data_IF_492153192831
#
_entry.id   IF_492153192831
#
_cell.length_a   1.000
_cell.length_b   1.000
_cell.length_c   1.000
_cell.angle_alpha   90.00
_cell.angle_beta   90.00
_cell.angle_gamma   90.00
#
_symmetry.space_group_name_H-M   'P 1'
#
loop_
_entity.id
_entity.type
_entity.pdbx_description
1 polymer ?
#
# COMPACT_ATOMS: atom_id res chain seq x y z
N UNK A 1 4.41 -17.71 19.46
CA UNK A 1 5.32 -16.53 18.76
C UNK A 1 5.07 -17.07 17.53
N UNK A 2 4.61 -16.78 16.52
CA UNK A 2 4.66 -17.55 15.08
C UNK A 2 6.12 -17.09 14.61
N UNK A 3 7.08 -17.67 14.26
CA UNK A 3 8.32 -17.32 13.65
C UNK A 3 8.48 -17.18 12.64
N UNK A 4 7.63 -16.86 11.45
CA UNK A 4 7.80 -16.40 10.17
C UNK A 4 6.71 -15.28 10.38
N UNK A 5 7.28 -13.86 10.35
CA UNK A 5 5.71 -12.91 9.85
C UNK A 5 5.70 -12.59 8.18
N UNK A 6 4.75 -12.68 7.28
CA UNK A 6 4.57 -12.79 5.70
C UNK A 6 4.54 -10.96 5.83
N UNK A 7 5.32 -10.34 5.80
CA UNK A 7 5.68 -9.03 5.21
C UNK A 7 5.02 -8.63 3.69
N UNK A 8 4.31 -7.54 3.41
CA UNK A 8 4.08 -7.33 1.72
C UNK A 8 4.45 -5.43 2.08
N UNK A 9 5.31 -5.06 0.73
CA UNK A 9 5.66 -3.93 0.98
C UNK A 9 5.81 -3.51 -0.64
N UNK A 10 4.66 -2.26 -0.59
CA UNK A 10 3.99 -2.22 -1.91
C UNK A 10 4.93 -1.25 -3.02
N UNK A 11 6.07 -0.61 -1.99
CA UNK A 11 6.79 0.57 -2.88
C UNK A 11 6.01 1.64 -3.37
N UNK A 12 6.66 2.33 -4.24
CA UNK A 12 5.78 3.74 -4.67
C UNK A 12 4.89 3.31 -6.17
N UNK A 13 4.16 3.02 -6.10
CA UNK A 13 2.36 2.34 -7.19
C UNK A 13 1.33 2.66 -6.98
N UNK A 14 0.61 3.66 -8.19
CA UNK A 14 -0.78 3.69 -8.16
C UNK A 14 -1.53 2.90 -7.85
N UNK A 15 -2.77 2.63 -7.70
CA UNK A 15 -4.02 1.32 -7.57
C UNK A 15 -3.97 0.50 -8.63
N UNK A 16 -4.06 -0.36 -8.63
CA UNK A 16 -4.95 -1.43 -9.87
C UNK A 16 -4.59 -3.06 -9.20
N UNK A 17 -5.46 -3.52 -10.12
CA UNK A 17 -5.69 -5.11 -9.75
C UNK A 17 -4.64 -6.09 -9.45
N UNK A 18 -3.38 -5.66 -9.51
CA UNK A 18 -2.03 -6.07 -9.16
C UNK A 18 -2.18 -6.65 -7.90
N UNK A 19 -2.65 -5.54 -6.90
CA UNK A 19 -2.67 -5.68 -5.52
C UNK A 19 -3.73 -7.12 -5.06
N UNK A 20 -4.80 -7.31 -5.59
CA UNK A 20 -5.52 -8.54 -5.34
C UNK A 20 -4.87 -10.13 -5.96
N UNK A 21 -4.05 -9.56 -7.62
CA UNK A 21 -3.13 -10.81 -7.74
C UNK A 21 -2.38 -11.33 -6.86
N UNK A 22 -1.74 -10.21 -5.71
CA UNK A 22 -0.51 -10.33 -5.14
C UNK A 22 -1.09 -11.14 -3.95
N UNK A 23 -2.30 -10.81 -3.04
CA UNK A 23 -3.17 -11.04 -2.16
C UNK A 23 -3.52 -12.99 -2.35
N UNK A 24 -4.23 -12.98 -3.75
CA UNK A 24 -4.63 -14.18 -4.41
C UNK A 24 -3.11 -15.29 -3.94
N UNK A 25 -2.18 -14.55 -4.88
CA UNK A 25 -1.39 -15.89 -5.36
C UNK A 25 -0.26 -15.97 -3.77
N UNK A 26 0.14 -15.07 -3.05
CA UNK A 26 1.29 -14.70 -1.91
C UNK A 26 0.72 -14.56 -0.64
N UNK A 27 -0.61 -13.77 -0.20
CA UNK A 27 -1.43 -13.85 0.87
C UNK A 27 -1.84 -15.03 1.57
N UNK A 28 -1.96 -14.93 2.84
CA UNK A 28 -2.33 -13.40 3.79
C UNK A 28 -0.73 -13.11 3.86
N UNK A 29 -1.05 -12.12 4.42
CA UNK A 29 0.27 -11.11 4.90
C UNK A 29 0.13 -10.69 6.46
N UNK A 30 0.78 -10.61 7.41
CA UNK A 30 0.43 -10.09 8.64
C UNK A 30 0.69 -8.65 8.35
N UNK A 31 1.42 -8.09 7.60
CA UNK A 31 1.56 -7.12 7.36
C UNK A 31 1.94 -6.73 6.29
N UNK A 32 1.16 -5.32 5.65
CA UNK A 32 1.63 -4.41 4.11
C UNK A 32 2.00 -2.59 4.67
N UNK A 33 3.15 -2.82 4.27
CA UNK A 33 3.41 -1.30 4.07
C UNK A 33 3.01 -0.77 2.37
N UNK A 34 2.44 0.23 2.83
CA UNK A 34 1.68 1.02 1.54
C UNK A 34 1.94 2.15 1.47
N UNK A 35 2.01 2.44 0.12
CA UNK A 35 2.05 4.16 -0.29
C UNK A 35 1.13 4.44 0.31
N UNK A 36 1.14 5.85 0.68
CA UNK A 36 0.09 6.53 1.47
C UNK A 36 0.37 8.31 1.47
N UNK A 37 1.08 8.92 0.44
CA UNK A 37 1.59 10.33 0.69
C UNK A 37 1.53 10.79 -0.74
N UNK A 38 1.37 12.07 -1.22
CA UNK A 38 1.93 12.61 -2.16
C UNK A 38 0.88 12.59 -2.97
N UNK A 39 -0.52 12.36 -2.83
CA UNK A 39 -1.45 12.47 -3.72
C UNK A 39 -1.96 13.55 -4.65
N UNK A 40 -1.96 13.43 -6.03
CA UNK A 40 -2.20 14.43 -6.55
C UNK A 40 -3.23 13.63 -7.85
N UNK A 41 -4.37 14.80 -8.29
CA UNK A 41 -4.85 14.17 -9.45
C UNK A 41 -4.05 14.37 -10.81
N UNK A 42 -2.99 14.99 -10.66
CA UNK A 42 -2.07 14.88 -12.24
C UNK A 42 -1.16 13.49 -11.63
N UNK A 43 -1.22 13.05 -10.81
CA UNK A 43 -0.45 11.80 -10.93
C UNK A 43 -0.56 10.36 -10.27
N UNK A 44 -1.74 9.87 -9.58
CA UNK A 44 -2.55 9.03 -9.87
C UNK A 44 -2.58 7.83 -10.14
N UNK A 45 -1.80 7.59 -11.14
CA UNK A 45 -0.91 6.55 -11.59
C UNK A 45 0.01 6.12 -10.69
N UNK A 46 0.35 6.68 -10.31
CA UNK A 46 2.13 6.76 -9.03
C UNK A 46 1.77 6.85 -7.69
N UNK A 47 1.18 7.75 -7.22
CA UNK A 47 0.75 7.97 -5.83
C UNK A 47 -0.84 7.34 -5.88
N UNK A 48 -1.37 6.71 -4.92
CA UNK A 48 -2.88 6.48 -4.10
C UNK A 48 -3.40 7.10 -3.32
N UNK A 49 -4.46 7.44 -3.40
CA UNK A 49 -5.52 8.53 -2.30
C UNK A 49 -4.97 7.11 -1.65
N UNK A 50 -5.71 7.79 0.11
CA UNK A 50 -5.84 7.56 1.40
C UNK A 50 -6.38 6.18 1.16
N UNK A 51 -7.81 6.10 0.25
CA UNK A 51 -8.95 5.40 0.18
C UNK A 51 -8.22 4.29 -1.04
N UNK A 52 -7.75 4.43 -1.62
CA UNK A 52 -7.06 3.57 -2.59
C UNK A 52 -6.28 2.51 -1.98
N UNK A 53 -4.92 3.18 -1.17
CA UNK A 53 -4.44 2.55 -0.08
C UNK A 53 -4.78 1.50 0.77
N UNK A 54 -5.97 1.71 1.36
CA UNK A 54 -6.90 1.24 2.24
C UNK A 54 -7.13 -0.21 1.77
N UNK A 55 -8.01 0.15 0.14
CA UNK A 55 -8.42 -1.22 -0.90
C UNK A 55 -7.17 -1.82 -1.05
N UNK A 56 -6.10 -1.35 -1.45
CA UNK A 56 -5.03 -1.65 -2.17
C UNK A 56 -4.41 -3.41 -0.63
N UNK A 57 -4.49 -2.83 0.92
CA UNK A 57 -4.36 -3.15 1.43
C UNK A 57 -5.15 -4.86 1.51
N UNK A 58 -6.69 -4.33 2.25
CA UNK A 58 -8.00 -5.36 1.48
C UNK A 58 -7.41 -5.90 0.66
N UNK A 59 -7.17 -5.60 -0.35
CA UNK A 59 -7.06 -6.65 -1.79
C UNK A 59 -5.55 -7.65 -2.04
N UNK A 60 -4.67 -7.34 -1.09
CA UNK A 60 -3.42 -7.74 -0.89
C UNK A 60 -3.50 -8.94 0.50
N UNK A 61 -5.15 -9.23 1.29
CA UNK A 61 -5.53 -9.88 2.31
C UNK A 61 -4.67 -9.80 3.35
N UNK A 62 -4.26 -8.45 3.63
CA UNK A 62 -2.62 -8.03 4.43
C UNK A 62 -3.99 -8.08 6.28
N UNK A 63 -3.40 -8.56 7.28
CA UNK A 63 -4.08 -8.66 8.51
C UNK A 63 -3.83 -6.70 9.78
N UNK A 64 -2.71 -5.86 9.05
CA UNK A 64 -2.35 -4.72 9.54
C UNK A 64 -1.79 -4.27 8.56
N UNK A 65 -1.94 -2.38 8.38
CA UNK A 65 -1.63 -1.73 7.55
C UNK A 65 0.10 -1.07 8.06
N UNK A 66 0.83 -0.54 7.35
CA UNK A 66 1.25 0.61 8.09
C UNK A 66 1.69 1.67 6.82
N UNK A 67 1.70 3.10 6.81
CA UNK A 67 1.22 3.60 5.97
C UNK A 67 3.18 3.79 5.92
N UNK A 68 3.50 3.87 4.43
CA UNK A 68 4.78 4.17 3.91
C UNK A 68 4.67 5.79 2.94
N UNK A 69 5.85 6.34 3.09
CA UNK A 69 5.67 7.75 1.80
C UNK A 69 5.00 8.95 2.45
N UNK A 70 4.82 8.89 3.48
CA UNK A 70 4.21 9.68 4.37
C UNK A 70 5.55 10.49 5.45
N UNK A 71 5.89 11.64 4.99
CA UNK A 71 6.86 12.96 5.54
C UNK A 71 8.37 12.38 5.43
N UNK A 72 9.01 11.95 4.13
CA UNK A 72 10.13 12.23 3.94
C UNK A 72 10.26 13.39 2.95
N UNK A 73 9.29 13.98 2.72
CA UNK A 73 9.51 15.10 1.72
C UNK A 73 8.24 16.01 1.91
N UNK A 74 8.29 17.56 1.90
CA UNK A 74 6.83 18.23 2.52
C UNK A 74 6.31 18.76 0.76
N UNK A 75 5.75 17.47 0.78
CA UNK A 75 4.47 17.33 -0.66
C UNK A 75 3.44 17.21 -0.34
N UNK A 76 3.01 17.20 0.90
CA UNK A 76 1.78 16.94 1.60
C UNK A 76 1.27 18.41 1.92
N UNK A 77 1.12 19.28 0.85
CA UNK A 77 0.89 20.88 0.94
C UNK A 77 1.34 21.68 0.02
N UNK A 78 0.29 21.59 -0.59
CA UNK A 78 0.08 22.85 -1.88
C UNK A 78 -1.18 22.35 -2.87
#
# INVERSE_FOLDING_TARGET
MSTSERIYWSGDSGYGAHFKEIGEKLGPFDWAFVECGQFNKLWHAIHMFPEESVQAVIDARASRAGPIHWGAFTTCAS
#
